data_IF_331444632768
#
_entry.id   IF_331444632768
#
_cell.length_a   1.000
_cell.length_b   1.000
_cell.length_c   1.000
_cell.angle_alpha   90.00
_cell.angle_beta   90.00
_cell.angle_gamma   90.00
#
_symmetry.space_group_name_H-M   'P 1'
#
loop_
_entity.id
_entity.type
_entity.pdbx_description
1 polymer ?
#
# COMPACT_ATOMS: atom_id res chain seq x y z
N UNK A 1 33.63 7.60 36.91
CA UNK A 1 32.75 6.73 35.80
C UNK A 1 31.71 6.09 35.49
N UNK A 2 30.53 6.62 36.62
CA UNK A 2 29.22 5.89 36.61
C UNK A 2 28.14 7.06 36.42
N UNK A 3 28.18 8.35 36.21
CA UNK A 3 27.53 9.11 35.23
C UNK A 3 27.60 8.73 33.44
N UNK A 4 28.45 8.33 33.06
CA UNK A 4 28.80 7.60 31.44
C UNK A 4 27.82 6.43 31.23
N UNK A 5 27.69 6.04 32.48
CA UNK A 5 27.04 4.16 32.82
C UNK A 5 25.34 4.32 32.79
N UNK A 6 25.02 5.59 33.69
CA UNK A 6 23.67 6.15 33.83
C UNK A 6 23.19 6.86 32.38
N UNK A 7 24.19 7.58 31.80
CA UNK A 7 23.82 8.19 30.66
C UNK A 7 23.71 7.04 29.31
N UNK A 8 24.35 6.19 29.47
CA UNK A 8 24.23 4.72 28.58
C UNK A 8 23.14 4.70 28.57
N UNK A 9 22.78 4.07 29.81
CA UNK A 9 21.26 2.86 30.22
C UNK A 9 20.45 3.59 29.49
N UNK A 10 20.24 5.34 30.23
CA UNK A 10 18.65 6.21 29.77
C UNK A 10 18.65 6.53 28.04
N UNK A 11 19.66 6.37 27.46
CA UNK A 11 19.82 6.73 25.69
C UNK A 11 19.17 5.15 25.04
N UNK A 12 19.46 3.97 25.91
CA UNK A 12 19.26 2.67 25.46
C UNK A 12 17.88 2.57 25.65
N UNK A 13 17.30 2.91 26.95
CA UNK A 13 16.01 2.57 26.98
C UNK A 13 14.73 3.77 26.61
N UNK A 14 15.60 5.07 26.36
CA UNK A 14 14.64 5.78 25.32
C UNK A 14 14.72 5.23 24.01
N UNK A 15 15.51 5.10 23.45
CA UNK A 15 15.56 4.03 22.13
C UNK A 15 14.73 2.96 21.99
N UNK A 16 15.08 2.36 22.89
CA UNK A 16 13.67 0.91 22.77
C UNK A 16 12.55 1.19 23.32
N UNK A 17 12.80 2.61 24.14
CA UNK A 17 10.77 2.76 23.99
C UNK A 17 10.04 3.59 22.81
N UNK A 18 11.01 4.00 22.06
CA UNK A 18 10.66 4.95 20.87
C UNK A 18 10.61 3.85 19.32
N UNK A 19 11.13 2.91 19.65
CA UNK A 19 11.16 1.58 18.88
C UNK A 19 9.73 0.88 18.91
N UNK A 20 9.53 0.58 20.24
CA UNK A 20 8.32 0.20 20.63
C UNK A 20 6.94 0.67 20.12
N UNK A 21 7.01 1.55 20.52
CA UNK A 21 5.84 2.79 19.86
C UNK A 21 6.13 3.24 18.28
N UNK A 22 7.23 3.11 17.31
CA UNK A 22 6.79 3.34 16.32
C UNK A 22 6.59 1.43 15.78
N UNK A 23 7.13 0.68 16.16
CA UNK A 23 6.53 -0.70 15.39
C UNK A 23 5.41 -1.05 15.59
N UNK A 24 4.66 -0.45 17.04
CA UNK A 24 3.16 -0.40 17.11
C UNK A 24 2.17 0.00 15.88
N UNK A 25 2.35 0.76 15.16
CA UNK A 25 1.74 1.41 14.25
C UNK A 25 2.61 1.06 12.71
N UNK A 26 3.34 0.17 12.97
CA UNK A 26 4.38 -0.79 11.39
C UNK A 26 3.43 -1.63 11.28
N UNK A 27 3.22 -1.72 9.39
CA UNK A 27 2.20 -2.69 8.82
C UNK A 27 3.21 -3.24 8.55
N UNK A 28 3.47 -4.60 9.05
CA UNK A 28 4.08 -5.67 8.03
C UNK A 28 4.02 -5.29 6.26
N UNK A 29 5.69 -5.26 5.96
CA UNK A 29 5.89 -5.17 4.26
C UNK A 29 4.99 -6.37 3.98
N UNK A 30 4.49 -5.91 3.15
CA UNK A 30 3.53 -6.95 1.85
C UNK A 30 4.92 -7.46 0.86
N UNK A 31 5.09 -8.81 1.00
CA UNK A 31 6.18 -9.74 0.35
C UNK A 31 5.80 -9.15 -1.66
N UNK A 32 6.53 -8.63 -2.20
CA UNK A 32 6.49 -9.08 -3.54
C UNK A 32 7.01 -9.65 -4.36
N UNK A 33 6.68 -10.30 -5.79
CA UNK A 33 7.46 -11.03 -6.57
C UNK A 33 7.86 -10.49 -8.11
N UNK A 34 8.81 -10.45 -8.67
CA UNK A 34 9.45 -10.13 -9.57
C UNK A 34 8.45 -10.40 -10.47
N UNK A 35 7.87 -9.55 -11.63
CA UNK A 35 6.77 -10.06 -12.92
C UNK A 35 5.00 -9.40 -11.73
N UNK A 36 5.28 -9.18 -10.83
CA UNK A 36 3.89 -9.03 -9.88
C UNK A 36 3.63 -7.64 -10.82
N UNK A 37 2.18 -7.24 -10.82
CA UNK A 37 1.80 -5.92 -11.32
C UNK A 37 1.26 -5.20 -9.69
N UNK A 38 1.82 -3.80 -9.83
CA UNK A 38 1.68 -3.29 -8.50
C UNK A 38 0.92 -1.70 -8.90
N UNK A 39 0.42 -1.32 -8.20
CA UNK A 39 -0.13 0.05 -8.18
C UNK A 39 1.01 0.78 -7.62
N UNK A 40 1.32 2.28 -8.01
CA UNK A 40 2.20 3.09 -7.16
C UNK A 40 1.54 4.59 -7.22
N UNK A 41 1.60 4.42 -5.75
CA UNK A 41 0.94 5.51 -5.18
C UNK A 41 1.40 7.34 -5.12
N UNK A 42 0.92 8.12 -5.56
CA UNK A 42 1.15 9.59 -6.18
C UNK A 42 1.30 10.19 -5.30
N UNK A 43 1.74 9.71 -3.91
CA UNK A 43 2.01 10.90 -2.60
C UNK A 43 2.93 12.03 -3.07
N UNK A 44 4.17 11.71 -3.34
CA UNK A 44 5.27 12.08 -3.37
C UNK A 44 5.60 12.90 -4.87
N UNK A 45 4.47 11.98 -6.02
CA UNK A 45 5.03 12.03 -7.39
C UNK A 45 3.90 13.64 -7.74
N UNK A 46 4.93 14.65 -8.12
CA UNK A 46 4.24 15.90 -8.19
C UNK A 46 3.22 15.67 -10.03
N UNK A 47 2.41 14.91 -9.90
CA UNK A 47 1.17 15.25 -11.09
C UNK A 47 0.46 15.81 -10.98
N UNK A 48 -0.26 16.37 -12.59
CA UNK A 48 -0.58 18.20 -13.02
C UNK A 48 -1.97 17.04 -12.91
N UNK A 49 -2.88 17.13 -11.48
CA UNK A 49 -3.96 16.91 -11.58
C UNK A 49 -4.84 18.01 -11.32
N UNK A 50 -6.03 18.40 -11.81
CA UNK A 50 -6.84 19.77 -11.82
C UNK A 50 -7.31 20.15 -10.30
N UNK A 51 -7.56 18.88 -9.43
CA UNK A 51 -7.67 18.69 -7.92
C UNK A 51 -6.76 17.70 -7.44
N UNK A 52 -5.81 17.84 -6.31
CA UNK A 52 -5.07 17.48 -5.53
C UNK A 52 -6.29 16.26 -4.63
N UNK A 53 -7.61 16.78 -4.31
CA UNK A 53 -8.57 16.03 -3.42
C UNK A 53 -9.16 15.06 -4.65
N UNK A 54 -9.48 14.78 -5.31
CA UNK A 54 -10.00 14.09 -6.47
C UNK A 54 -8.85 13.50 -7.85
N UNK A 55 -7.45 13.63 -7.27
CA UNK A 55 -7.25 13.00 -8.29
C UNK A 55 -6.81 11.71 -7.40
N UNK A 56 -6.47 10.75 -8.45
CA UNK A 56 -6.01 9.16 -8.25
C UNK A 56 -5.00 9.38 -7.35
N UNK A 57 -5.09 8.47 -5.81
CA UNK A 57 -3.92 8.25 -4.69
C UNK A 57 -3.29 7.05 -5.53
N UNK A 58 -3.36 6.11 -6.42
CA UNK A 58 -2.78 5.52 -7.09
C UNK A 58 -2.88 5.51 -8.63
N UNK A 59 -1.53 5.23 -9.25
CA UNK A 59 -1.93 4.85 -10.74
C UNK A 59 -1.19 3.75 -11.67
N UNK A 60 -1.74 2.88 -12.06
CA UNK A 60 -1.34 2.05 -13.18
C UNK A 60 -0.85 0.75 -12.36
N UNK A 61 -1.28 -0.45 -12.99
CA UNK A 61 -0.40 -1.47 -12.33
C UNK A 61 1.07 -1.43 -13.47
N UNK A 62 2.18 -1.66 -12.64
CA UNK A 62 3.22 -1.19 -13.06
C UNK A 62 3.92 -2.78 -12.67
N UNK A 63 4.60 -3.67 -13.80
CA UNK A 63 5.15 -4.67 -13.36
C UNK A 63 6.33 -4.24 -12.66
N UNK A 64 7.02 -5.14 -11.48
CA UNK A 64 8.29 -5.20 -10.63
C UNK A 64 8.87 -5.81 -11.48
N UNK A 65 10.11 -5.18 -11.96
CA UNK A 65 11.26 -5.38 -12.78
C UNK A 65 12.23 -6.21 -11.90
N UNK A 66 12.84 -5.92 -10.94
CA UNK A 66 13.40 -6.63 -9.78
C UNK A 66 13.25 -6.27 -8.45
N UNK A 67 13.47 -6.78 -7.00
CA UNK A 67 13.25 -6.21 -6.13
C UNK A 67 15.18 -6.29 -5.35
N UNK A 68 14.87 -5.03 -5.12
CA UNK A 68 16.46 -4.28 -4.56
C UNK A 68 16.43 -5.10 -3.54
N UNK A 69 15.82 -4.71 -2.48
CA UNK A 69 15.76 -4.88 -0.79
C UNK A 69 14.31 -5.66 -0.92
N UNK A 70 14.13 -6.18 0.30
CA UNK A 70 13.20 -6.27 0.80
C UNK A 70 11.75 -5.74 1.14
N UNK A 71 12.48 -4.06 1.36
CA UNK A 71 11.91 -2.74 1.30
C UNK A 71 11.69 -1.91 0.29
N UNK A 72 12.52 -2.44 -0.58
CA UNK A 72 12.65 -1.53 -2.15
C UNK A 72 12.45 -2.17 -3.31
N UNK A 73 11.96 -2.02 -4.30
CA UNK A 73 11.73 -2.68 -5.44
C UNK A 73 11.25 -1.52 -6.70
N UNK A 74 12.07 -1.94 -7.61
CA UNK A 74 12.21 -1.55 -8.92
C UNK A 74 10.87 -2.02 -9.90
N UNK A 75 10.70 -0.98 -10.34
CA UNK A 75 8.94 -0.63 -11.14
C UNK A 75 9.66 -0.67 -12.75
N UNK A 76 9.23 -0.82 -13.99
CA UNK A 76 9.29 -1.02 -15.24
C UNK A 76 8.19 0.24 -15.43
N UNK A 77 8.87 1.87 -15.21
CA UNK A 77 7.30 2.64 -15.28
C UNK A 77 7.77 3.09 -17.18
N UNK A 78 6.33 3.50 -17.49
CA UNK A 78 6.56 4.50 -18.58
C UNK A 78 7.41 5.80 -19.03
N UNK A 79 7.21 6.00 -20.36
CA UNK A 79 8.23 7.31 -20.46
C UNK A 79 7.49 8.60 -20.09
N UNK A 80 5.95 8.46 -20.16
CA UNK A 80 5.28 9.63 -19.73
C UNK A 80 5.20 9.51 -18.45
N UNK A 81 5.66 9.22 -17.38
CA UNK A 81 5.95 9.42 -16.31
C UNK A 81 6.84 10.60 -15.98
N UNK A 82 7.74 11.03 -16.68
CA UNK A 82 8.77 11.53 -16.88
C UNK A 82 10.14 11.53 -16.01
N UNK A 83 10.83 12.26 -15.21
CA UNK A 83 12.08 11.79 -14.14
C UNK A 83 11.65 11.37 -13.12
N UNK A 84 10.60 10.15 -12.81
CA UNK A 84 10.74 9.93 -11.99
C UNK A 84 11.44 8.87 -11.93
N UNK A 85 12.48 8.22 -10.50
CA UNK A 85 13.23 7.26 -10.17
C UNK A 85 12.55 6.20 -10.36
N UNK A 86 13.00 4.91 -10.74
CA UNK A 86 11.59 3.56 -10.65
C UNK A 86 12.02 2.77 -9.54
N UNK A 87 12.72 2.89 -8.80
CA UNK A 87 13.05 2.36 -7.49
C UNK A 87 11.99 2.79 -6.24
N UNK A 88 10.64 2.06 -5.97
CA UNK A 88 10.01 2.50 -4.25
C UNK A 88 9.80 1.88 -3.31
N UNK A 89 9.97 2.02 -2.41
CA UNK A 89 9.52 1.65 -0.89
C UNK A 89 8.30 0.97 -1.17
N UNK A 90 8.36 -0.55 -0.25
CA UNK A 90 6.82 -1.19 -0.58
C UNK A 90 5.67 -0.50 -0.16
N UNK A 91 5.96 0.22 1.23
CA UNK A 91 4.62 0.89 1.52
C UNK A 91 3.84 2.35 0.47
N UNK A 92 4.79 2.44 -0.54
CA UNK A 92 4.11 3.12 -1.42
C UNK A 92 3.89 2.08 -2.98
N UNK A 93 3.03 1.45 -2.68
CA UNK A 93 3.32 -0.07 -3.43
C UNK A 93 1.82 -0.55 -2.89
N UNK A 94 0.71 -0.68 -4.14
CA UNK A 94 -0.39 -1.74 -4.12
C UNK A 94 -0.29 -2.87 -4.62
N UNK A 95 -0.55 -4.03 -4.25
CA UNK A 95 -0.63 -5.63 -5.27
C UNK A 95 -2.04 -5.27 -6.17
N UNK A 96 -1.93 -5.78 -7.38
CA UNK A 96 -3.17 -5.44 -8.16
C UNK A 96 -3.96 -7.01 -7.78
N UNK A 97 -5.14 -6.78 -7.99
CA UNK A 97 -5.85 -7.90 -7.79
C UNK A 97 -5.76 -8.94 -8.91
N UNK A 98 -5.08 -8.24 -10.19
CA UNK A 98 -4.78 -9.39 -11.02
C UNK A 98 -3.60 -10.45 -10.55
N UNK A 99 -4.23 -11.47 -9.91
CA UNK A 99 -3.13 -12.53 -10.15
C UNK A 99 -3.17 -13.05 -11.61
N UNK A 100 -2.51 -12.93 -12.46
CA UNK A 100 -2.48 -13.45 -13.82
C UNK A 100 -3.30 -14.49 -13.82
N UNK A 101 -4.05 -15.18 -14.74
CA UNK A 101 -5.20 -15.99 -15.25
C UNK A 101 -4.58 -17.63 -14.67
N UNK A 102 -4.32 -18.28 -14.01
CA UNK A 102 -4.66 -19.51 -13.64
C UNK A 102 -5.59 -19.34 -14.98
N UNK A 103 -5.49 -20.32 -16.17
CA UNK A 103 -6.17 -20.59 -16.91
C UNK A 103 -7.04 -21.56 -16.44
N UNK A 104 -8.24 -21.36 -15.88
CA UNK A 104 -9.11 -22.50 -15.90
C UNK A 104 -10.87 -22.21 -16.49
N UNK A 105 -11.47 -22.47 -18.11
CA UNK A 105 -12.28 -21.65 -18.34
C UNK A 105 -13.67 -22.19 -17.86
N UNK A 106 -14.06 -21.75 -17.32
CA UNK A 106 -15.38 -22.31 -16.26
C UNK A 106 -16.62 -21.08 -15.99
N UNK A 107 -17.81 -21.07 -16.30
CA UNK A 107 -19.07 -20.73 -16.18
C UNK A 107 -19.01 -19.25 -15.82
N UNK A 108 -19.81 -18.65 -16.40
CA UNK A 108 -20.96 -17.35 -16.38
C UNK A 108 -21.95 -17.58 -15.51
N UNK A 109 -20.82 -17.38 -14.09
CA UNK A 109 -22.09 -17.57 -13.04
C UNK A 109 -22.89 -16.52 -12.88
N UNK A 110 -24.12 -16.08 -13.60
CA UNK A 110 -25.52 -14.95 -13.56
C UNK A 110 -25.12 -14.95 -11.75
N UNK A 111 -25.04 -13.77 -11.51
CA UNK A 111 -24.94 -13.46 -10.18
C UNK A 111 -26.26 -12.55 -9.59
N UNK A 112 -26.84 -13.63 -9.60
CA UNK A 112 -28.11 -13.63 -8.69
C UNK A 112 -28.20 -13.57 -7.43
N UNK A 113 -28.46 -12.53 -6.30
CA UNK A 113 -27.97 -12.32 -4.82
C UNK A 113 -29.04 -12.79 -4.18
N UNK A 114 -29.68 -13.65 -3.59
CA UNK A 114 -30.42 -13.77 -2.74
C UNK A 114 -29.64 -13.25 -1.22
N UNK A 115 -30.23 -11.82 -0.83
CA UNK A 115 -30.30 -11.21 0.22
C UNK A 115 -30.99 -11.83 1.34
N UNK A 116 -30.22 -12.59 2.20
CA UNK A 116 -30.65 -13.25 3.52
C UNK A 116 -30.64 -12.13 5.05
N UNK A 117 -29.46 -11.03 4.89
CA UNK A 117 -30.45 -9.75 5.78
C UNK A 117 -29.71 -8.52 5.60
N UNK A 118 -30.35 -7.24 5.47
CA UNK A 118 -29.30 -6.38 5.18
C UNK A 118 -29.00 -5.53 6.98
N UNK A 119 -27.66 -5.74 7.04
CA UNK A 119 -26.91 -5.63 7.88
C UNK A 119 -26.91 -3.76 8.64
N UNK A 120 -27.00 -2.70 7.79
CA UNK A 120 -27.10 -1.82 7.89
C UNK A 120 -28.27 -1.11 7.60
N UNK A 121 -28.80 -0.28 8.31
CA UNK A 121 -29.94 0.64 7.51
C UNK A 121 -29.25 2.59 8.60
N UNK A 122 -29.44 3.50 7.52
CA UNK A 122 -29.18 4.58 8.57
C UNK A 122 -30.78 5.17 7.89
N UNK A 123 -30.93 5.73 9.14
CA UNK A 123 -32.14 6.48 9.12
C UNK A 123 -31.42 8.17 8.67
N UNK A 124 -32.73 8.48 7.95
CA UNK A 124 -32.76 10.22 7.47
C UNK A 124 -34.64 10.87 7.43
N UNK A 125 -34.37 11.50 8.18
CA UNK A 125 -35.80 12.16 8.36
C UNK A 125 -36.63 10.89 8.50
N UNK A 126 -36.94 10.27 9.38
CA UNK A 126 -37.89 9.08 9.62
C UNK A 126 -38.41 8.07 8.72
N UNK A 127 -37.25 8.00 8.06
CA UNK A 127 -37.23 6.98 6.67
C UNK A 127 -36.01 6.27 6.61
N UNK A 128 -35.74 4.88 6.03
CA UNK A 128 -34.93 3.86 6.16
C UNK A 128 -34.76 4.16 4.87
N UNK A 129 -33.45 4.17 3.94
CA UNK A 129 -33.30 3.55 2.88
C UNK A 129 -32.41 2.58 2.55
#
# INVERSE_FOLDING_TARGET
QECWRKVRIALKESSERNKKQADKRQQPSQDFRVGDKVYLSTKYIRFKFNNKKLGSKYIGPFPIEKIINPVSVKLTLPKWLGRVYPVFHVNLLKPSLQKGPDVDEGTQQNNEYEIDKILNARMYRNNVQ
#
